data_IF_819572196076
#
_entry.id   IF_819572196076
#
_cell.length_a   1.000
_cell.length_b   1.000
_cell.length_c   1.000
_cell.angle_alpha   90.00
_cell.angle_beta   90.00
_cell.angle_gamma   90.00
#
_symmetry.space_group_name_H-M   'P 1'
#
loop_
_entity.id
_entity.type
_entity.pdbx_description
1 polymer ?
#
# COMPACT_ATOMS: atom_id res chain seq x y z
N UNK A 1 -61.56 7.48 -1.91
CA UNK A 1 -59.92 6.62 -1.78
C UNK A 1 -58.86 8.04 -1.95
N UNK A 2 -58.44 8.11 -0.70
CA UNK A 2 -57.67 9.53 -0.24
C UNK A 2 -56.26 9.81 -0.33
N UNK A 3 -57.10 11.18 -0.98
CA UNK A 3 -55.35 12.00 -1.46
C UNK A 3 -54.56 12.10 0.08
N UNK A 4 -54.86 11.79 1.07
CA UNK A 4 -54.36 11.49 2.29
C UNK A 4 -53.37 10.27 1.95
N UNK A 5 -53.89 8.96 1.78
CA UNK A 5 -53.03 7.46 1.45
C UNK A 5 -52.17 7.78 0.32
N UNK A 6 -52.39 8.59 -0.85
CA UNK A 6 -51.54 9.27 -1.60
C UNK A 6 -50.27 9.53 -1.27
N UNK A 7 -50.72 10.93 -0.78
CA UNK A 7 -49.58 11.30 0.11
C UNK A 7 -48.79 10.79 1.21
N UNK A 8 -48.90 10.21 1.97
CA UNK A 8 -48.52 9.32 2.61
C UNK A 8 -47.51 8.48 2.38
N UNK A 9 -47.82 7.36 0.77
CA UNK A 9 -47.08 6.75 -0.24
C UNK A 9 -46.03 7.31 -0.61
N UNK A 10 -46.21 8.72 -1.27
CA UNK A 10 -45.52 9.34 -1.94
C UNK A 10 -44.34 9.75 -0.84
N UNK A 11 -44.49 10.77 0.21
CA UNK A 11 -43.60 10.56 1.11
C UNK A 11 -42.92 9.58 1.49
N UNK A 12 -43.25 8.53 2.16
CA UNK A 12 -42.60 7.04 1.64
C UNK A 12 -42.08 6.24 0.90
N UNK A 13 -42.00 6.36 -0.20
CA UNK A 13 -40.97 6.38 -1.40
C UNK A 13 -39.89 7.31 -1.36
N UNK A 14 -40.44 8.47 -1.28
CA UNK A 14 -39.36 9.76 -1.28
C UNK A 14 -38.37 9.53 -0.13
N UNK A 15 -38.52 9.12 0.70
CA UNK A 15 -37.64 8.66 1.64
C UNK A 15 -37.16 7.60 1.43
N UNK A 16 -37.64 6.47 1.05
CA UNK A 16 -36.80 5.49 0.78
C UNK A 16 -35.34 5.37 -0.39
N UNK A 17 -36.14 6.75 -1.30
CA UNK A 17 -35.09 7.06 -2.64
C UNK A 17 -34.21 7.89 -1.64
N UNK A 18 -33.92 8.58 -0.86
CA UNK A 18 -33.14 9.87 -0.31
C UNK A 18 -32.15 8.68 0.92
N UNK A 19 -32.73 7.82 1.30
CA UNK A 19 -32.10 7.08 2.01
C UNK A 19 -30.87 5.93 1.40
N UNK A 20 -31.65 5.53 -0.15
CA UNK A 20 -30.71 4.81 -0.88
C UNK A 20 -29.81 5.62 -1.70
N UNK A 21 -30.24 6.73 -1.77
CA UNK A 21 -29.58 7.74 -2.61
C UNK A 21 -28.42 8.16 -1.83
N UNK A 22 -28.38 8.20 -0.45
CA UNK A 22 -27.63 8.52 0.80
C UNK A 22 -26.53 7.11 1.03
N UNK A 23 -27.40 6.09 0.89
CA UNK A 23 -26.48 4.76 1.34
C UNK A 23 -25.35 4.76 -0.13
N UNK A 24 -26.19 4.94 -1.22
CA UNK A 24 -25.33 4.73 -2.45
C UNK A 24 -23.61 5.64 -2.55
N UNK A 25 -24.26 7.52 -2.47
CA UNK A 25 -23.36 8.63 -2.71
C UNK A 25 -22.20 8.49 -1.50
N UNK A 26 -22.74 8.52 -0.09
CA UNK A 26 -21.72 8.60 1.14
C UNK A 26 -20.76 7.79 0.86
N UNK A 27 -20.81 6.98 0.90
CA UNK A 27 -19.62 5.90 1.03
C UNK A 27 -18.53 6.19 -0.10
N UNK A 28 -18.93 6.55 -1.66
CA UNK A 28 -18.30 6.96 -2.57
C UNK A 28 -17.47 8.64 -1.99
N UNK A 29 -18.16 9.45 -1.50
CA UNK A 29 -17.50 10.60 -0.79
C UNK A 29 -16.71 10.41 0.36
N UNK A 30 -17.02 9.31 1.02
CA UNK A 30 -16.11 9.08 2.25
C UNK A 30 -14.88 8.84 1.66
N UNK A 31 -14.60 7.40 0.45
CA UNK A 31 -13.56 7.20 0.12
C UNK A 31 -12.72 8.13 -0.52
N UNK A 32 -13.12 8.88 -1.56
CA UNK A 32 -12.72 10.46 -2.17
C UNK A 32 -11.65 11.10 -0.93
N UNK A 33 -12.28 11.29 0.38
CA UNK A 33 -11.21 11.65 1.74
C UNK A 33 -10.03 10.61 2.18
N UNK A 34 -9.81 9.44 1.45
CA UNK A 34 -8.93 8.60 1.75
C UNK A 34 -7.61 9.15 0.76
N UNK A 35 -7.59 9.56 -0.55
CA UNK A 35 -7.09 9.48 -1.60
C UNK A 35 -6.52 10.75 -2.02
N UNK A 36 -5.34 10.96 -1.79
CA UNK A 36 -4.98 12.61 -1.82
C UNK A 36 -3.86 12.50 -3.28
N UNK A 37 -4.39 11.99 -4.64
CA UNK A 37 -3.50 12.04 -5.70
C UNK A 37 -3.27 13.21 -6.40
N UNK A 38 -1.90 13.11 -6.96
CA UNK A 38 -1.76 14.59 -7.33
C UNK A 38 -0.29 14.32 -8.55
N UNK A 39 -0.17 14.64 -9.14
CA UNK A 39 0.75 15.08 -10.79
C UNK A 39 2.04 15.69 -10.60
N UNK A 40 2.07 16.33 -9.11
CA UNK A 40 3.27 17.27 -8.80
C UNK A 40 4.62 16.70 -9.11
N UNK A 41 5.45 16.96 -9.84
CA UNK A 41 6.77 16.80 -9.95
C UNK A 41 7.81 17.28 -8.54
N UNK A 42 7.96 16.36 -8.01
CA UNK A 42 8.24 16.96 -6.14
C UNK A 42 10.23 17.16 -6.08
N UNK A 43 11.01 17.14 -7.40
CA UNK A 43 12.11 17.22 -7.70
C UNK A 43 13.06 15.65 -6.88
N UNK A 44 12.67 14.94 -6.66
CA UNK A 44 13.45 13.58 -6.04
C UNK A 44 13.30 12.76 -7.62
N UNK A 45 14.56 12.05 -7.87
CA UNK A 45 14.27 11.08 -8.89
C UNK A 45 15.85 10.62 -8.39
N UNK A 46 16.01 9.13 -8.88
CA UNK A 46 17.13 8.46 -8.83
C UNK A 46 18.25 9.12 -9.78
N UNK A 47 19.19 9.18 -9.61
CA UNK A 47 20.16 9.63 -10.81
C UNK A 47 20.57 8.37 -12.20
N UNK A 48 20.38 7.48 -12.05
CA UNK A 48 20.16 6.21 -12.73
C UNK A 48 18.77 5.37 -12.51
N UNK A 49 17.91 5.27 -13.37
CA UNK A 49 16.58 4.66 -13.59
C UNK A 49 15.60 4.39 -14.96
N UNK A 50 15.06 3.42 -15.01
CA UNK A 50 14.50 3.32 -15.70
C UNK A 50 12.78 3.65 -15.75
N UNK A 51 12.34 5.02 -16.62
CA UNK A 51 10.70 5.17 -16.75
C UNK A 51 10.47 3.86 -17.22
N UNK A 52 9.20 2.91 -16.99
CA UNK A 52 8.39 1.89 -17.38
C UNK A 52 7.44 2.51 -17.22
N UNK A 53 6.09 1.81 -18.34
CA UNK A 53 4.93 2.26 -18.08
C UNK A 53 4.07 0.62 -18.83
N UNK A 54 3.56 0.08 -18.25
CA UNK A 54 2.90 -0.85 -18.02
C UNK A 54 1.14 -0.68 -17.69
N UNK A 55 0.60 -1.71 -17.89
CA UNK A 55 -1.09 -1.88 -17.77
C UNK A 55 -1.28 -2.77 -16.88
N UNK A 56 -2.37 -2.08 -15.79
CA UNK A 56 -3.39 -2.96 -14.96
C UNK A 56 -4.15 -4.08 -15.59
N UNK A 57 -4.60 -5.34 -14.39
CA UNK A 57 -5.39 -6.17 -15.12
C UNK A 57 -6.92 -5.53 -15.77
N UNK A 58 -7.28 -4.46 -15.97
CA UNK A 58 -8.73 -3.90 -16.08
C UNK A 58 -8.05 -2.84 -17.77
N UNK A 59 -6.97 -2.57 -18.00
CA UNK A 59 -6.11 -2.00 -19.01
C UNK A 59 -6.38 -0.70 -18.91
N UNK A 60 -5.91 -0.35 -17.19
CA UNK A 60 -5.54 1.17 -16.62
C UNK A 60 -3.43 1.41 -17.26
N UNK A 61 -3.57 2.54 -17.50
CA UNK A 61 -1.90 2.92 -17.76
C UNK A 61 -1.57 3.00 -16.83
N UNK A 62 -0.38 2.35 -16.20
CA UNK A 62 0.09 2.19 -14.96
C UNK A 62 2.12 2.97 -15.27
N UNK A 63 2.64 3.80 -14.65
CA UNK A 63 3.96 4.79 -14.56
C UNK A 63 4.54 4.14 -13.71
N UNK A 64 6.11 3.76 -13.67
CA UNK A 64 6.72 2.96 -12.59
C UNK A 64 8.45 3.88 -13.33
N UNK A 65 8.89 3.51 -11.77
CA UNK A 65 10.44 3.27 -11.87
C UNK A 65 11.32 2.07 -12.06
N UNK A 66 12.07 1.79 -12.70
CA UNK A 66 12.79 0.82 -12.41
C UNK A 66 14.63 0.88 -11.88
N UNK A 67 15.04 1.10 -10.73
CA UNK A 67 16.21 1.65 -10.36
C UNK A 67 17.08 0.47 -10.05
N UNK A 68 18.11 0.00 -10.43
CA UNK A 68 19.29 -0.98 -10.71
C UNK A 68 19.75 -0.83 -9.48
N UNK A 69 20.24 -1.80 -8.69
CA UNK A 69 21.32 -1.66 -7.25
C UNK A 69 22.97 -1.01 -8.20
N UNK A 70 23.51 0.07 -7.29
CA UNK A 70 24.45 0.32 -7.35
C UNK A 70 25.71 -0.27 -7.75
N UNK A 71 25.55 -1.55 -6.54
CA UNK A 71 26.45 -2.36 -6.15
C UNK A 71 27.15 -3.79 -7.23
N UNK A 72 26.02 -4.19 -7.82
CA UNK A 72 25.99 -5.04 -8.67
C UNK A 72 24.94 -5.34 -10.29
N UNK A 73 25.37 -6.05 -10.63
CA UNK A 73 24.44 -6.24 -12.10
C UNK A 73 22.87 -6.47 -11.23
N UNK A 74 21.90 -5.99 -12.20
CA UNK A 74 20.65 -5.91 -11.82
C UNK A 74 20.19 -7.61 -11.58
N UNK A 75 20.49 -8.54 -11.89
CA UNK A 75 20.65 -10.40 -12.03
C UNK A 75 21.65 -10.16 -10.45
N UNK A 76 22.26 -10.06 -10.34
CA UNK A 76 23.05 -10.30 -9.29
C UNK A 76 22.63 -9.56 -7.51
N UNK A 77 21.85 -8.79 -7.95
CA UNK A 77 21.47 -8.00 -7.00
C UNK A 77 20.76 -8.92 -5.41
N UNK A 78 20.75 -8.29 -4.31
CA UNK A 78 20.57 -9.46 -3.49
C UNK A 78 19.07 -9.36 -3.59
N UNK A 79 18.05 -8.76 -4.00
CA UNK A 79 16.63 -8.93 -4.53
C UNK A 79 16.29 -7.74 -5.11
N UNK A 80 15.25 -7.78 -6.00
CA UNK A 80 13.99 -6.20 -6.23
C UNK A 80 13.27 -6.45 -5.05
N UNK A 81 13.52 -5.05 -4.59
CA UNK A 81 12.38 -4.14 -3.50
C UNK A 81 11.42 -3.77 -4.63
N UNK A 82 9.78 -4.52 -4.47
CA UNK A 82 8.95 -3.54 -4.78
C UNK A 82 8.06 -2.83 -4.00
N UNK A 83 8.33 -1.32 -3.74
CA UNK A 83 7.91 -0.51 -3.20
C UNK A 83 6.38 0.34 -3.45
N UNK A 84 5.49 0.10 -2.78
CA UNK A 84 4.42 0.53 -2.52
C UNK A 84 4.07 1.53 -1.83
N UNK A 85 3.93 3.13 -2.50
CA UNK A 85 3.89 4.08 -1.39
C UNK A 85 2.61 4.42 -0.98
N UNK A 86 2.50 5.67 -0.11
CA UNK A 86 2.10 6.26 0.79
C UNK A 86 0.22 7.12 0.38
N UNK A 87 0.05 7.68 0.59
CA UNK A 87 -1.46 7.90 0.04
C UNK A 87 -1.00 9.58 -0.52
N UNK A 88 -0.55 10.49 0.21
CA UNK A 88 -0.05 11.55 -0.57
C UNK A 88 0.55 11.42 -1.43
N UNK A 89 0.77 12.88 -2.50
CA UNK A 89 1.54 12.99 -3.65
C UNK A 89 1.37 12.16 -4.56
N UNK A 90 2.89 11.28 -5.01
CA UNK A 90 2.97 10.08 -6.09
C UNK A 90 5.01 9.57 -5.63
N UNK A 91 5.11 8.56 -6.59
CA UNK A 91 6.65 7.88 -6.21
C UNK A 91 7.77 8.93 -6.43
N UNK A 92 7.32 10.37 -6.85
CA UNK A 92 8.80 11.35 -6.30
C UNK A 92 8.67 11.60 -5.30
N UNK A 93 7.59 12.19 -4.08
CA UNK A 93 7.74 12.34 -3.19
C UNK A 93 7.87 11.10 -2.27
N UNK A 94 7.97 10.00 -3.01
CA UNK A 94 8.51 8.96 -1.85
C UNK A 94 9.88 8.58 -1.88
N UNK A 95 10.41 9.02 -3.26
CA UNK A 95 11.73 8.34 -3.41
C UNK A 95 12.46 8.62 -2.28
N UNK A 96 12.62 9.43 -1.64
CA UNK A 96 13.57 10.02 -0.71
C UNK A 96 13.73 8.53 0.83
N UNK A 97 12.79 7.92 0.79
CA UNK A 97 12.17 6.84 2.32
C UNK A 97 12.83 5.79 1.41
N UNK A 98 12.99 5.45 0.22
CA UNK A 98 13.97 3.98 -0.17
C UNK A 98 14.83 4.50 -0.86
N UNK A 99 15.11 5.63 -1.49
CA UNK A 99 16.66 5.88 -2.28
C UNK A 99 18.01 5.59 -1.50
N UNK A 100 18.09 4.65 -0.50
CA UNK A 100 19.01 3.90 0.16
C UNK A 100 19.68 2.70 -0.07
N UNK A 101 18.23 2.19 -0.96
CA UNK A 101 18.34 0.54 -1.07
C UNK A 101 18.95 0.28 -2.47
N UNK A 102 19.59 0.96 -3.15
CA UNK A 102 20.16 0.54 -4.53
C UNK A 102 21.46 0.79 -3.46
N UNK A 103 22.17 1.31 -2.99
CA UNK A 103 23.20 1.22 -2.40
C UNK A 103 23.52 -0.22 -1.24
N UNK A 104 22.50 -0.81 -0.93
CA UNK A 104 22.16 -1.71 -0.24
C UNK A 104 22.70 -2.89 -1.00
N UNK A 105 22.54 -2.88 -2.32
CA UNK A 105 22.82 -4.20 -3.22
C UNK A 105 21.25 -4.62 -3.44
N UNK A 106 20.06 -3.57 -3.76
CA UNK A 106 18.86 -4.06 -3.57
C UNK A 106 18.29 -3.70 -5.33
N UNK A 107 17.78 -3.95 -6.07
CA UNK A 107 17.27 -3.54 -7.62
C UNK A 107 15.68 -2.92 -6.69
N UNK A 108 14.98 -1.25 -6.82
CA UNK A 108 13.86 -0.90 -6.26
C UNK A 108 13.13 -1.30 -7.87
N UNK A 109 11.70 -1.42 -7.71
CA UNK A 109 10.80 -1.10 -8.68
C UNK A 109 9.77 -0.01 -7.69
N UNK A 110 9.50 1.16 -8.04
CA UNK A 110 8.27 2.18 -7.77
C UNK A 110 7.34 2.35 -8.64
N UNK A 111 6.38 2.34 -8.42
CA UNK A 111 5.08 2.56 -9.65
C UNK A 111 3.56 3.70 -8.32
N UNK A 112 3.16 4.46 -9.12
CA UNK A 112 2.21 5.19 -9.32
C UNK A 112 1.28 4.54 -8.95
N UNK A 113 0.27 4.22 -8.10
CA UNK A 113 -1.38 3.91 -8.37
C UNK A 113 -2.09 4.42 -9.38
N UNK A 114 -3.12 4.00 -9.90
CA UNK A 114 -4.28 4.66 -10.70
C UNK A 114 -4.30 6.15 -10.27
N UNK A 115 -4.57 7.32 -10.97
CA UNK A 115 -4.66 8.53 -10.76
C UNK A 115 -3.76 9.61 -10.12
N UNK A 116 -2.26 8.92 -9.67
CA UNK A 116 -1.55 9.28 -9.01
C UNK A 116 -0.36 9.61 -10.27
N UNK A 117 0.55 10.58 -9.80
CA UNK A 117 1.17 11.06 -10.48
C UNK A 117 1.32 11.23 -12.10
N UNK A 118 1.72 10.21 -12.88
CA UNK A 118 1.72 10.07 -14.70
C UNK A 118 0.71 8.81 -15.25
N UNK A 119 0.25 7.94 -13.49
CA UNK A 119 -0.78 6.67 -13.97
C UNK A 119 -1.74 7.19 -14.26
N UNK A 120 -2.89 6.99 -15.06
CA UNK A 120 -4.48 6.75 -15.25
C UNK A 120 -4.99 6.39 -14.51
N UNK A 121 -6.95 6.92 -14.43
CA UNK A 121 -7.37 6.25 -14.11
C UNK A 121 -8.23 6.96 -12.44
N UNK A 122 -8.74 6.40 -11.88
CA UNK A 122 -9.30 7.11 -10.43
C UNK A 122 -9.06 5.75 -9.53
N UNK A 123 -8.23 6.47 -8.49
CA UNK A 123 -7.97 5.49 -6.76
C UNK A 123 -9.24 5.04 -6.39
N UNK A 124 -9.30 3.68 -6.36
CA UNK A 124 -10.30 2.86 -5.18
C UNK A 124 -9.48 1.90 -5.00
N UNK A 125 -9.82 1.21 -4.17
CA UNK A 125 -9.54 -0.21 -2.59
C UNK A 125 -9.25 -1.01 -3.96
N UNK A 126 -9.99 -1.56 -4.38
CA UNK A 126 -10.04 -2.37 -5.58
C UNK A 126 -9.00 -2.12 -6.97
N UNK A 127 -9.01 -1.13 -7.51
CA UNK A 127 -8.10 -0.75 -8.48
C UNK A 127 -6.68 -0.50 -7.76
N UNK A 128 -6.24 0.08 -6.77
CA UNK A 128 -5.11 0.01 -6.05
C UNK A 128 -4.46 -1.52 -5.85
N UNK A 129 -5.24 -1.73 -5.55
CA UNK A 129 -4.97 -3.37 -4.89
C UNK A 129 -4.74 -4.23 -6.23
N UNK A 130 -5.20 -4.39 -7.64
CA UNK A 130 -5.13 -4.43 -8.52
C UNK A 130 -3.80 -3.40 -9.28
N UNK A 131 -3.89 -2.59 -9.21
CA UNK A 131 -2.35 -2.17 -9.97
C UNK A 131 -1.46 -2.54 -8.90
N UNK A 132 -1.30 -3.27 -7.54
CA UNK A 132 -0.38 -3.29 -6.79
C UNK A 132 0.15 -4.99 -7.47
N UNK A 133 -0.89 -5.23 -7.66
CA UNK A 133 -0.43 -7.33 -8.54
C UNK A 133 -0.41 -7.06 -9.68
N UNK A 134 -0.56 -6.47 -10.59
CA UNK A 134 -0.23 -5.53 -11.53
C UNK A 134 1.13 -5.42 -11.66
N UNK A 135 2.23 -4.20 -10.36
CA UNK A 135 2.99 -4.18 -10.56
C UNK A 135 4.15 -5.39 -10.22
N UNK A 136 3.47 -6.09 -9.11
CA UNK A 136 4.42 -7.54 -9.32
C UNK A 136 4.34 -8.32 -10.34
N UNK A 137 3.30 -8.92 -10.69
CA UNK A 137 3.54 -9.28 -12.10
C UNK A 137 4.38 -8.74 -13.21
N UNK A 138 4.42 -7.29 -13.52
CA UNK A 138 5.54 -6.68 -14.22
C UNK A 138 6.57 -6.98 -13.92
N UNK A 139 7.02 -6.85 -12.41
CA UNK A 139 8.74 -7.21 -12.08
C UNK A 139 8.81 -8.30 -12.50
N UNK A 140 8.22 -9.48 -12.00
CA UNK A 140 8.21 -10.42 -12.22
C UNK A 140 8.63 -11.19 -13.43
N UNK A 141 7.90 -10.53 -14.60
CA UNK A 141 8.39 -10.84 -16.03
C UNK A 141 9.58 -10.08 -16.91
N UNK A 142 10.22 -9.43 -15.64
CA UNK A 142 11.61 -8.79 -16.46
C UNK A 142 12.48 -9.68 -16.31
N UNK A 143 13.18 -9.57 -17.74
CA UNK A 143 14.72 -10.72 -18.02
C UNK A 143 15.77 -10.40 -17.10
N UNK A 144 15.79 -9.15 -16.62
CA UNK A 144 16.82 -8.34 -16.28
C UNK A 144 17.32 -9.07 -14.41
N UNK A 145 16.54 -8.86 -13.66
CA UNK A 145 16.43 -9.39 -12.83
C UNK A 145 15.94 -10.87 -12.37
N UNK A 146 16.10 -11.34 -10.91
CA UNK A 146 15.90 -12.73 -10.60
C UNK A 146 14.23 -12.69 -9.98
N UNK A 147 13.57 -13.15 -10.51
CA UNK A 147 12.11 -13.51 -10.74
C UNK A 147 11.43 -14.34 -9.22
N UNK A 148 12.83 -14.85 -8.31
CA UNK A 148 12.63 -15.69 -7.37
C UNK A 148 12.64 -15.07 -6.22
N UNK A 149 13.48 -13.83 -6.33
CA UNK A 149 14.12 -12.86 -5.29
C UNK A 149 13.09 -11.79 -5.18
N UNK A 150 11.77 -11.52 -5.27
CA UNK A 150 11.12 -10.30 -4.93
C UNK A 150 10.87 -9.76 -3.58
N UNK A 151 10.88 -8.74 -2.98
CA UNK A 151 10.71 -8.65 -1.33
C UNK A 151 9.84 -6.80 -1.81
N UNK A 152 9.19 -7.60 -1.06
CA UNK A 152 7.85 -6.08 -1.12
C UNK A 152 8.20 -5.00 0.39
N UNK A 153 8.04 -3.71 -0.21
CA UNK A 153 7.79 -2.80 0.92
C UNK A 153 6.98 -1.71 0.70
N UNK A 154 5.65 -2.18 1.57
CA UNK A 154 4.36 -1.36 1.62
C UNK A 154 4.18 -0.22 3.02
N UNK A 155 4.44 1.10 2.42
CA UNK A 155 4.17 2.14 3.48
C UNK A 155 2.76 2.88 3.48
N UNK A 156 2.34 2.85 4.88
CA UNK A 156 0.46 3.55 5.22
C UNK A 156 -0.21 2.22 4.07
N UNK A 157 -0.76 3.83 3.48
CA UNK A 157 -1.47 2.95 2.10
C UNK A 157 -1.38 2.08 1.28
N UNK A 158 0.07 2.45 1.11
CA UNK A 158 1.03 1.28 0.17
C UNK A 158 0.88 -0.70 1.03
N UNK A 159 1.12 -0.16 2.77
CA UNK A 159 1.06 -1.10 3.18
C UNK A 159 -0.41 -1.92 3.12
N UNK A 160 -1.53 -1.56 3.26
CA UNK A 160 -2.48 -2.45 3.08
C UNK A 160 -2.45 -2.67 1.58
N UNK A 161 -2.38 -1.98 0.73
CA UNK A 161 -2.67 -2.42 -0.70
C UNK A 161 -1.59 -3.72 -1.22
N UNK A 162 -0.16 -3.69 -0.55
CA UNK A 162 1.21 -5.17 -0.31
C UNK A 162 0.20 -6.18 -0.06
N UNK A 163 -0.36 -6.65 1.25
CA UNK A 163 -0.93 -6.75 2.10
C UNK A 163 -2.28 -7.78 1.29
N UNK A 164 -3.26 -6.94 0.91
CA UNK A 164 -4.49 -7.99 0.29
C UNK A 164 -4.32 -8.20 -1.21
N UNK A 165 -3.06 -7.22 -1.66
CA UNK A 165 -2.87 -7.61 -3.43
C UNK A 165 -2.06 -9.10 -2.81
N UNK A 166 -0.83 -9.68 -2.00
CA UNK A 166 -0.27 -10.67 -1.95
C UNK A 166 -1.04 -12.09 -1.57
N UNK A 167 -2.23 -11.52 -0.87
CA UNK A 167 -3.08 -12.31 -0.13
C UNK A 167 -4.15 -12.94 -0.95
N UNK A 168 -4.07 -12.20 -2.19
CA UNK A 168 -5.36 -12.44 -3.46
C UNK A 168 -4.38 -13.42 -4.70
N UNK A 169 -3.49 -13.06 -4.99
CA UNK A 169 -2.57 -12.91 -6.02
C UNK A 169 -1.31 -14.19 -5.82
N UNK A 170 -0.83 -14.65 -6.75
CA UNK A 170 0.22 -15.59 -7.30
C UNK A 170 1.48 -14.92 -6.27
N UNK A 171 1.81 -15.50 -5.80
CA UNK A 171 2.69 -15.66 -4.58
C UNK A 171 4.43 -15.98 -5.10
N UNK A 172 4.43 -16.38 -6.17
CA UNK A 172 6.04 -17.04 -6.77
C UNK A 172 6.69 -15.69 -6.72
N UNK A 173 7.78 -16.15 -6.41
CA UNK A 173 9.27 -15.43 -6.09
C UNK A 173 9.27 -14.80 -4.72
N UNK A 174 8.23 -14.75 -3.58
CA UNK A 174 8.19 -13.45 -3.24
C UNK A 174 8.94 -13.96 -1.86
N UNK A 175 9.62 -13.52 -1.53
CA UNK A 175 10.59 -14.06 -0.09
C UNK A 175 10.29 -13.49 0.98
N UNK A 176 9.78 -11.93 0.97
CA UNK A 176 9.68 -10.83 2.64
C UNK A 176 8.41 -9.95 2.11
N UNK A 177 7.79 -10.11 3.46
CA UNK A 177 7.19 -8.37 3.02
C UNK A 177 7.64 -7.76 4.18
N UNK A 178 7.61 -6.52 4.20
CA UNK A 178 7.56 -5.57 5.08
C UNK A 178 6.80 -4.45 4.83
N UNK A 179 6.24 -4.08 6.11
CA UNK A 179 4.69 -3.18 6.02
C UNK A 179 5.42 -2.00 7.11
N UNK A 180 5.30 -0.66 7.09
CA UNK A 180 5.78 0.67 7.70
C UNK A 180 4.16 1.50 7.88
N UNK A 181 3.83 1.34 9.20
CA UNK A 181 2.77 2.60 9.11
C UNK A 181 1.37 2.22 9.09
N UNK A 182 1.19 0.98 8.11
CA UNK A 182 -0.34 0.77 7.53
C UNK A 182 -1.25 0.79 8.52
N UNK A 183 -2.63 0.92 8.17
CA UNK A 183 -3.91 0.66 8.90
C UNK A 183 -4.42 -0.31 8.75
N UNK A 184 -5.74 -0.85 9.93
CA UNK A 184 -6.06 -2.24 10.12
C UNK A 184 -6.90 -2.84 9.00
N UNK A 185 -8.22 -1.35 9.26
CA UNK A 185 -8.78 -1.58 7.66
C UNK A 185 -9.43 0.18 6.97
N UNK A 186 -9.68 0.27 6.32
CA UNK A 186 -10.44 1.15 5.47
C UNK A 186 -11.79 1.84 6.64
N UNK A 187 -12.41 0.90 7.05
CA UNK A 187 -13.59 1.12 8.28
C UNK A 187 -12.70 1.80 9.70
N UNK A 188 -11.86 0.77 9.90
CA UNK A 188 -11.46 1.87 11.43
C UNK A 188 -10.51 2.98 10.93
N UNK A 189 -9.98 3.19 9.79
CA UNK A 189 -9.14 4.29 9.95
C UNK A 189 -10.58 5.34 9.48
N UNK A 190 -11.42 5.31 9.18
CA UNK A 190 -12.48 6.51 8.92
C UNK A 190 -12.86 6.98 10.55
N UNK A 191 -13.06 5.35 10.97
CA UNK A 191 -13.34 6.08 12.63
C UNK A 191 -13.01 6.44 13.02
N UNK A 192 -11.51 6.30 13.24
CA UNK A 192 -10.39 7.27 13.77
C UNK A 192 -10.48 8.52 13.57
N UNK A 193 -10.77 8.76 12.34
CA UNK A 193 -10.77 10.49 11.75
C UNK A 193 -11.86 11.09 12.51
N UNK A 194 -13.34 10.03 12.06
CA UNK A 194 -14.73 10.61 12.38
C UNK A 194 -15.57 9.32 12.95
N UNK A 195 -15.99 9.61 14.01
CA UNK A 195 -16.34 8.24 14.67
C UNK A 195 -17.82 7.97 14.07
N UNK A 196 -18.40 6.43 13.56
CA UNK A 196 -19.15 6.27 13.28
C UNK A 196 -19.14 6.15 11.37
N UNK A 197 -18.22 6.56 10.80
CA UNK A 197 -17.99 6.96 9.48
C UNK A 197 -17.54 5.38 8.85
N UNK A 198 -17.18 4.45 9.34
CA UNK A 198 -16.68 3.65 8.88
C UNK A 198 -17.61 2.62 8.69
N UNK A 199 -18.70 2.80 9.22
CA UNK A 199 -20.01 1.59 8.94
C UNK A 199 -20.20 1.76 7.69
N UNK A 200 -20.11 3.05 6.96
CA UNK A 200 -20.08 3.04 5.70
C UNK A 200 -19.29 2.73 4.80
N UNK A 201 -17.62 2.49 5.46
CA UNK A 201 -16.87 1.69 3.84
C UNK A 201 -16.86 0.32 3.93
N UNK A 202 -16.93 -0.47 3.10
CA UNK A 202 -16.18 -1.72 2.37
C UNK A 202 -14.72 -2.21 3.15
N UNK A 203 -14.78 -3.09 3.28
CA UNK A 203 -13.34 -3.80 3.92
C UNK A 203 -13.01 -4.75 2.91
N UNK A 204 -13.72 -5.15 1.89
CA UNK A 204 -13.16 -6.21 1.16
C UNK A 204 -11.68 -6.15 0.95
N UNK A 205 -11.03 -4.84 0.55
CA UNK A 205 -9.28 -4.57 0.23
C UNK A 205 -8.93 -4.09 1.40
N UNK A 206 -8.86 -4.78 2.59
CA UNK A 206 -7.98 -4.08 3.71
C UNK A 206 -7.64 -5.16 3.80
N UNK A 207 -6.29 -4.62 4.55
CA UNK A 207 -5.33 -5.49 5.06
C UNK A 207 -5.72 -6.62 6.35
N UNK A 208 -6.52 -6.57 7.61
CA UNK A 208 -6.91 -7.44 8.17
C UNK A 208 -7.71 -8.73 7.64
N UNK A 209 -8.35 -8.75 6.30
CA UNK A 209 -8.80 -9.72 5.97
C UNK A 209 -7.87 -10.45 5.16
N UNK A 210 -6.23 -10.09 4.60
CA UNK A 210 -5.56 -10.93 4.32
C UNK A 210 -4.36 -11.24 4.69
N UNK A 211 -3.76 -10.16 5.88
CA UNK A 211 -2.86 -10.68 6.66
C UNK A 211 -2.43 -12.25 7.26
N UNK A 212 -3.58 -13.36 7.77
CA UNK A 212 -3.55 -14.09 8.29
C UNK A 212 -2.99 -15.43 6.60
N UNK A 213 -3.29 -14.61 5.78
CA UNK A 213 -3.19 -15.58 4.70
C UNK A 213 -1.62 -15.90 4.12
N UNK A 214 -0.85 -14.69 4.40
CA UNK A 214 0.40 -14.11 3.78
C UNK A 214 1.49 -15.44 4.11
N UNK A 215 1.09 -16.08 4.89
CA UNK A 215 2.11 -16.80 5.48
C UNK A 215 1.96 -18.11 4.57
N UNK A 216 2.98 -18.78 4.76
CA UNK A 216 4.54 -18.87 4.90
C UNK A 216 5.29 -17.79 4.59
N UNK A 217 5.02 -16.67 3.85
CA UNK A 217 6.04 -15.88 3.48
C UNK A 217 6.17 -14.45 4.53
N UNK A 218 7.63 -14.42 5.29
CA UNK A 218 7.83 -13.53 6.29
C UNK A 218 7.70 -12.30 6.27
N UNK A 219 6.57 -12.08 7.75
CA UNK A 219 5.98 -10.55 7.60
C UNK A 219 6.81 -9.70 8.47
N UNK A 220 7.32 -8.81 8.44
CA UNK A 220 7.70 -7.74 9.13
C UNK A 220 6.86 -6.54 9.26
N UNK A 221 6.15 -6.09 10.55
CA UNK A 221 5.20 -4.55 10.64
C UNK A 221 6.45 -3.64 11.55
N UNK A 222 6.14 -2.44 10.53
CA UNK A 222 7.09 -1.18 11.79
C UNK A 222 6.16 -0.41 11.65
N UNK A 223 6.05 0.36 13.09
CA UNK A 223 5.34 1.54 12.93
C UNK A 223 5.66 2.35 14.33
N UNK A 224 5.71 4.13 14.29
CA UNK A 224 6.63 4.51 15.09
C UNK A 224 5.20 4.79 16.39
N UNK A 225 5.49 5.18 17.55
CA UNK A 225 4.55 5.70 18.61
C UNK A 225 4.15 7.01 18.95
N UNK A 226 4.86 7.82 17.66
CA UNK A 226 4.50 8.84 17.84
C UNK A 226 3.77 8.92 16.45
N UNK A 227 3.24 8.71 15.63
CA UNK A 227 2.51 8.22 14.58
C UNK A 227 0.82 9.03 14.85
N UNK A 228 0.58 10.42 14.28
CA UNK A 228 -0.28 11.23 14.37
C UNK A 228 -1.45 10.87 13.39
N UNK A 229 -1.36 10.25 12.29
CA UNK A 229 -1.87 9.97 11.11
C UNK A 229 -2.70 8.33 10.69
N UNK A 230 -1.99 7.08 11.37
CA UNK A 230 -2.21 6.09 11.52
C UNK A 230 -1.78 5.60 13.26
N UNK A 231 -2.86 5.72 13.55
CA UNK A 231 -2.68 4.75 15.22
C UNK A 231 -1.82 3.69 15.48
N UNK A 232 -0.70 3.38 16.07
CA UNK A 232 -0.28 2.59 16.46
C UNK A 232 -0.63 1.17 16.86
N UNK A 233 -1.93 0.92 16.89
CA UNK A 233 -3.04 -0.08 17.58
C UNK A 233 -3.00 -0.82 16.45
N UNK A 234 -3.76 -0.13 15.05
CA UNK A 234 -3.61 -0.59 14.01
C UNK A 234 -2.25 -2.06 13.51
N UNK A 235 -1.28 -1.57 13.98
CA UNK A 235 -0.04 -2.41 14.10
C UNK A 235 -0.04 -3.34 14.96
N UNK A 236 -0.48 -3.54 15.97
CA UNK A 236 -0.75 -4.13 17.05
C UNK A 236 -1.87 -5.46 17.00
N UNK A 237 -3.25 -4.90 16.17
CA UNK A 237 -4.16 -5.94 15.20
C UNK A 237 -3.81 -6.41 14.78
N UNK A 238 -3.26 -5.86 13.59
CA UNK A 238 -2.55 -6.89 12.56
C UNK A 238 -1.24 -7.53 12.74
N UNK A 239 -0.62 -7.54 13.57
CA UNK A 239 0.12 -8.46 14.34
C UNK A 239 -0.31 -9.91 14.85
N UNK A 240 -1.43 -8.98 15.59
CA UNK A 240 -2.50 -10.05 15.89
C UNK A 240 -2.93 -11.25 15.16
N UNK A 241 -3.65 -10.79 14.15
CA UNK A 241 -4.46 -11.54 12.84
C UNK A 241 -2.98 -12.12 12.19
N UNK A 242 -2.18 -11.68 12.19
CA UNK A 242 -0.70 -12.62 11.24
C UNK A 242 -0.55 -13.85 11.57
N UNK A 243 -0.50 -14.76 10.56
CA UNK A 243 0.48 -15.92 10.89
C UNK A 243 2.08 -16.13 10.94
N UNK A 244 2.15 -17.05 11.67
CA UNK A 244 4.24 -17.52 11.51
C UNK A 244 4.26 -17.64 9.76
N UNK A 245 5.18 -16.60 9.67
CA UNK A 245 6.86 -16.48 10.70
C UNK A 245 6.16 -14.89 10.61
N UNK A 246 6.56 -13.89 11.49
CA UNK A 246 6.36 -12.64 11.87
C UNK A 246 6.73 -11.60 12.80
N UNK A 247 7.63 -10.22 12.28
CA UNK A 247 8.03 -9.92 13.53
C UNK A 247 7.32 -8.35 13.40
N UNK A 248 7.55 -7.90 14.64
CA UNK A 248 6.75 -6.71 14.82
C UNK A 248 8.28 -5.59 15.33
N UNK A 249 8.50 -4.38 14.74
CA UNK A 249 9.32 -3.25 15.51
C UNK A 249 8.41 -2.19 15.68
N UNK A 250 8.13 -1.87 17.18
CA UNK A 250 7.62 -0.65 17.61
C UNK A 250 9.19 0.85 17.64
N UNK A 251 8.91 1.56 17.60
CA UNK A 251 9.84 2.66 16.91
C UNK A 251 9.83 3.90 18.22
N UNK A 252 10.18 4.08 19.05
CA UNK A 252 9.54 5.03 19.81
C UNK A 252 10.12 6.39 19.52
N UNK A 253 9.09 7.14 19.69
CA UNK A 253 8.99 8.44 19.32
C UNK A 253 8.88 8.64 17.47
N UNK A 254 8.99 7.79 16.89
CA UNK A 254 8.84 7.35 15.42
C UNK A 254 7.46 8.21 14.94
N UNK A 255 7.90 8.91 13.75
CA UNK A 255 6.55 9.49 13.15
C UNK A 255 5.85 8.55 12.27
N UNK A 256 4.57 9.11 11.42
CA UNK A 256 4.04 8.57 10.13
C UNK A 256 5.49 7.88 9.04
N UNK A 257 5.30 6.97 8.91
CA UNK A 257 6.19 6.33 7.85
C UNK A 257 8.00 6.92 8.36
N UNK A 258 8.36 7.24 8.65
CA UNK A 258 9.83 8.07 9.39
C UNK A 258 10.98 6.86 9.59
N UNK A 259 10.79 5.31 9.80
CA UNK A 259 11.43 4.53 9.79
C UNK A 259 12.90 4.70 9.17
N UNK A 260 12.68 4.96 7.86
CA UNK A 260 13.79 5.38 7.03
C UNK A 260 14.24 6.30 6.70
N UNK A 261 13.67 7.61 7.36
CA UNK A 261 14.50 8.90 7.22
C UNK A 261 15.61 8.67 7.82
N UNK A 262 16.34 9.85 7.64
CA UNK A 262 17.36 10.53 8.39
C UNK A 262 17.10 10.77 9.32
N UNK A 263 16.47 10.94 9.99
CA UNK A 263 16.29 10.72 11.78
C UNK A 263 16.56 9.69 12.16
N UNK A 264 16.33 8.60 11.86
CA UNK A 264 16.93 7.37 12.48
C UNK A 264 17.97 6.36 11.97
N UNK A 265 18.95 7.39 11.22
CA UNK A 265 20.31 7.10 11.12
C UNK A 265 19.52 5.40 10.37
N UNK A 266 20.88 5.04 9.92
CA UNK A 266 20.49 3.51 9.32
C UNK A 266 20.04 2.49 10.26
N UNK A 267 19.43 2.89 11.78
CA UNK A 267 19.23 1.92 12.45
C UNK A 267 18.05 0.69 12.06
N UNK A 268 16.88 1.28 11.21
CA UNK A 268 15.83 0.72 10.59
C UNK A 268 16.65 0.32 9.60
N UNK A 269 16.83 0.72 8.58
CA UNK A 269 17.58 0.39 7.68
C UNK A 269 18.12 -1.17 7.38
N UNK A 270 19.25 -1.04 8.78
CA UNK A 270 19.61 -2.02 8.69
C UNK A 270 19.19 -3.35 9.16
N UNK A 271 17.97 -3.17 9.82
CA UNK A 271 17.01 -3.73 10.60
C UNK A 271 16.29 -4.72 9.10
N UNK A 272 15.57 -3.51 8.44
CA UNK A 272 15.12 -4.13 7.41
C UNK A 272 15.63 -5.02 6.39
N UNK A 273 17.01 -4.54 6.21
CA UNK A 273 18.01 -5.38 4.87
C UNK A 273 18.35 -6.39 5.94
N UNK A 274 18.75 -6.78 6.80
CA UNK A 274 18.54 -8.01 7.93
C UNK A 274 17.10 -8.94 7.98
N UNK A 275 16.67 -8.33 7.86
CA UNK A 275 15.62 -9.07 7.68
C UNK A 275 15.05 -9.77 6.29
N UNK A 276 15.47 -9.18 4.97
CA UNK A 276 14.97 -9.85 3.94
C UNK A 276 16.13 -10.62 3.40
N UNK A 277 17.74 -10.31 3.93
CA UNK A 277 18.44 -11.00 3.90
C UNK A 277 18.90 -12.68 4.65
N UNK A 278 18.00 -12.88 5.55
CA UNK A 278 17.36 -13.57 6.42
C UNK A 278 16.56 -14.60 5.81
N UNK A 279 15.38 -13.82 5.07
CA UNK A 279 14.50 -14.61 4.28
C UNK A 279 14.77 -15.40 3.11
N UNK A 280 16.01 -14.43 2.53
CA UNK A 280 16.21 -14.76 1.03
C UNK A 280 17.39 -15.87 1.26
N UNK A 281 17.71 -16.22 2.81
CA UNK A 281 18.66 -17.68 2.87
C UNK A 281 17.98 -18.84 2.96
N UNK A 282 16.51 -19.08 2.82
CA UNK A 282 15.78 -20.26 3.24
C UNK A 282 14.99 -20.34 1.95
#
# INVERSE_FOLDING_TARGET
MDTMILIKHWKRLFIIFVLAFCAFLLPRVALNFFYYPDNHYYGYRPDIFERVDFTAKDGTHLTGWFIPSTKAHPLEAIATVIHAHGNAGNMTAHWPLVSWLPERNFNVFMFDYRGFGDSEGKPTPEGLCDDTESAIDYVRQREDIDPERLVLLGQSLGGNNVIAAVGRSDRQGIKAIAIDSTFLSYSASANDAVPGIGYLLDNSYSAERYIASLSPIPLLLLHGTDDHVIATYHTEKLFELAAEPKQKIIIPGGKHIDAFTSRHGDIYRDKLVQFYRSALAH
#
